data_IF_297893994966
#
_entry.id   IF_297893994966
#
_cell.length_a   1.000
_cell.length_b   1.000
_cell.length_c   1.000
_cell.angle_alpha   90.00
_cell.angle_beta   90.00
_cell.angle_gamma   90.00
#
_symmetry.space_group_name_H-M   'P 1'
#
loop_
_entity.id
_entity.type
_entity.pdbx_description
1 polymer ?
#
# COMPACT_ATOMS: atom_id res chain seq x y z
N UNK A 1 22.81 28.44 3.59
CA UNK A 1 21.92 28.21 3.94
C UNK A 1 21.15 26.48 3.17
N UNK A 2 21.10 26.43 1.83
CA UNK A 2 20.34 25.46 0.84
C UNK A 2 21.97 24.23 0.96
N UNK A 3 22.66 24.38 1.33
CA UNK A 3 23.59 23.33 1.33
C UNK A 3 23.77 22.56 2.38
N UNK A 4 23.49 22.97 3.56
CA UNK A 4 23.27 22.85 4.66
C UNK A 4 22.05 22.14 5.31
N UNK A 5 20.59 22.16 4.52
CA UNK A 5 19.70 21.32 4.43
C UNK A 5 19.23 20.39 3.78
N UNK A 6 20.42 20.32 2.32
CA UNK A 6 20.28 19.49 1.37
C UNK A 6 21.60 18.34 1.63
N UNK A 7 22.34 18.32 2.89
CA UNK A 7 22.99 17.77 3.66
C UNK A 7 22.50 17.11 4.43
N UNK A 8 21.50 17.32 5.71
CA UNK A 8 20.76 16.76 6.57
C UNK A 8 19.64 15.99 6.29
N UNK A 9 19.03 16.05 4.60
CA UNK A 9 17.85 15.73 4.62
C UNK A 9 18.49 13.79 4.19
N UNK A 10 19.35 13.69 3.75
CA UNK A 10 20.03 12.02 3.58
C UNK A 10 20.61 11.40 4.99
N UNK A 11 20.77 12.03 6.13
CA UNK A 11 21.24 11.89 7.09
C UNK A 11 20.03 11.09 7.73
N UNK A 12 18.68 11.57 7.52
CA UNK A 12 17.33 11.43 8.54
C UNK A 12 17.15 11.13 9.67
N UNK A 13 16.38 11.19 10.45
CA UNK A 13 16.10 11.32 12.14
C UNK A 13 16.23 9.89 12.20
N UNK A 14 17.24 9.53 13.31
CA UNK A 14 17.75 8.48 14.38
C UNK A 14 17.28 7.46 14.35
N UNK A 15 15.44 7.78 14.71
CA UNK A 15 14.78 6.84 15.02
C UNK A 15 14.11 6.35 13.80
N UNK A 16 14.39 7.24 12.56
CA UNK A 16 13.88 6.39 11.12
C UNK A 16 15.09 5.78 10.74
N UNK A 17 16.64 5.74 11.14
CA UNK A 17 17.55 4.85 10.79
C UNK A 17 17.66 3.50 11.24
N UNK A 18 16.64 3.60 13.10
CA UNK A 18 16.50 2.79 13.72
C UNK A 18 15.48 1.51 12.98
N UNK A 19 14.75 1.73 12.17
CA UNK A 19 13.70 1.23 12.28
C UNK A 19 14.42 -0.11 10.91
N UNK A 20 13.53 -1.20 11.58
CA UNK A 20 13.96 -2.65 10.82
C UNK A 20 13.10 -2.79 9.75
N UNK A 21 13.63 -2.72 8.25
CA UNK A 21 13.14 -3.08 7.06
C UNK A 21 13.41 -4.83 6.81
N UNK A 22 12.59 -5.04 6.04
CA UNK A 22 12.66 -6.57 5.21
C UNK A 22 13.98 -6.17 4.19
N UNK A 23 14.67 -7.17 3.67
CA UNK A 23 15.70 -7.06 2.75
C UNK A 23 14.81 -7.19 1.36
N UNK A 24 13.83 -8.04 1.65
CA UNK A 24 12.58 -8.29 0.22
C UNK A 24 12.10 -7.30 -0.84
N UNK A 25 11.89 -7.66 -1.71
CA UNK A 25 11.53 -6.80 -3.22
C UNK A 25 9.71 -6.68 -3.40
N UNK A 26 9.46 -7.53 -2.12
CA UNK A 26 7.26 -7.87 -2.22
C UNK A 26 7.62 -7.47 -0.54
N UNK A 27 6.33 -7.67 -0.39
CA UNK A 27 5.69 -6.71 1.02
C UNK A 27 5.19 -7.90 1.91
N UNK A 28 6.18 -8.28 2.56
CA UNK A 28 5.65 -9.75 3.68
C UNK A 28 4.39 -8.91 4.85
N UNK A 29 2.88 -9.48 3.69
CA UNK A 29 1.92 -9.40 4.58
C UNK A 29 2.03 -10.14 5.58
N UNK A 30 1.64 -8.86 6.84
CA UNK A 30 1.22 -9.34 8.81
C UNK A 30 -0.84 -9.89 8.21
N UNK A 31 -1.21 -11.16 8.72
CA UNK A 31 -2.51 -11.19 9.14
C UNK A 31 -3.05 -10.50 10.29
N UNK A 32 -2.22 -9.90 11.16
CA UNK A 32 -2.37 -9.87 12.42
C UNK A 32 -1.91 -8.18 12.90
N UNK A 33 -1.85 -7.49 11.49
CA UNK A 33 -1.34 -6.13 11.40
C UNK A 33 -3.24 -5.53 11.94
N UNK A 34 -3.29 -4.38 11.97
CA UNK A 34 -4.46 -3.47 11.86
C UNK A 34 -4.14 -1.85 11.42
N UNK A 35 -2.97 -1.82 10.35
CA UNK A 35 -2.56 -1.09 9.98
C UNK A 35 -2.04 -1.23 8.38
N UNK A 36 -1.48 -1.80 8.31
CA UNK A 36 -1.13 -2.66 6.40
C UNK A 36 -2.04 -4.01 6.49
N UNK A 37 -2.83 -4.36 5.49
CA UNK A 37 -3.37 -5.29 4.93
C UNK A 37 -3.07 -5.30 3.25
N UNK A 38 -3.32 -6.83 2.99
CA UNK A 38 -3.29 -6.70 1.42
C UNK A 38 -4.74 -6.47 1.09
N UNK A 39 -4.73 -5.38 -0.01
CA UNK A 39 -6.52 -5.40 0.06
C UNK A 39 -6.71 -6.28 -1.34
N UNK A 40 -7.86 -6.44 -1.18
CA UNK A 40 -8.23 -7.26 -2.35
C UNK A 40 -8.54 -6.53 -3.77
N UNK A 41 -8.20 -5.71 -4.41
CA UNK A 41 -8.30 -5.36 -5.45
C UNK A 41 -7.88 -5.79 -7.00
N UNK A 42 -6.86 -6.94 -6.57
CA UNK A 42 -6.65 -7.75 -7.84
C UNK A 42 -6.97 -9.42 -7.64
N UNK A 43 -7.37 -9.26 -6.44
CA UNK A 43 -8.45 -10.90 -6.22
C UNK A 43 -9.00 -11.38 -7.36
N UNK A 44 -8.88 -12.35 -7.76
CA UNK A 44 -9.00 -13.35 -9.29
C UNK A 44 -9.27 -12.26 -10.35
N UNK A 45 -7.91 -11.60 -10.26
CA UNK A 45 -7.36 -10.86 -11.61
C UNK A 45 -6.99 -11.59 -12.29
N UNK A 46 -7.42 -11.79 -14.13
CA UNK A 46 -7.58 -12.27 -15.32
C UNK A 46 -6.45 -11.27 -16.31
N UNK A 47 -5.61 -11.61 -16.98
CA UNK A 47 -4.58 -11.27 -18.18
C UNK A 47 -5.71 -10.11 -19.41
N UNK A 48 -7.13 -10.50 -18.95
CA UNK A 48 -7.94 -10.02 -19.83
C UNK A 48 -9.31 -9.86 -19.33
N UNK A 49 -9.39 -8.18 -19.08
CA UNK A 49 -10.25 -8.11 -18.56
C UNK A 49 -11.55 -8.56 -19.04
N UNK A 50 -12.53 -9.06 -18.04
CA UNK A 50 -13.94 -9.71 -18.15
C UNK A 50 -14.97 -8.99 -19.22
N UNK A 51 -14.58 -7.55 -18.94
CA UNK A 51 -15.67 -6.43 -19.60
C UNK A 51 -16.80 -5.94 -18.41
N UNK A 52 -17.26 -4.94 -19.31
CA UNK A 52 -18.59 -4.54 -18.19
C UNK A 52 -19.58 -5.42 -18.24
N UNK A 53 -20.03 -6.03 -16.89
CA UNK A 53 -21.34 -6.72 -16.78
C UNK A 53 -22.48 -5.71 -16.36
N UNK A 54 -23.93 -6.58 -16.55
CA UNK A 54 -25.04 -5.76 -15.90
C UNK A 54 -24.89 -6.39 -14.49
N UNK A 55 -25.73 -4.78 -14.15
CA UNK A 55 -25.97 -4.83 -12.26
C UNK A 55 -27.61 -5.67 -12.21
N UNK A 56 -28.06 -7.04 -12.01
CA UNK A 56 -29.27 -6.60 -11.72
C UNK A 56 -29.82 -7.11 -10.24
N UNK A 57 -31.13 -6.59 -9.94
CA UNK A 57 -31.55 -6.83 -9.14
C UNK A 57 -30.75 -5.62 -7.25
N UNK A 58 -30.04 -4.77 -7.87
CA UNK A 58 -29.12 -3.92 -6.52
C UNK A 58 -30.12 -3.25 -5.94
N UNK A 59 -29.82 -3.01 -4.54
CA UNK A 59 -30.25 -1.70 -3.57
C UNK A 59 -29.51 -0.81 -3.34
N UNK A 60 -30.20 0.65 -3.41
CA UNK A 60 -29.75 1.71 -2.56
C UNK A 60 -28.71 1.72 -1.33
N UNK A 61 -27.78 2.09 -1.76
CA UNK A 61 -26.80 1.57 -0.42
C UNK A 61 -26.87 2.38 1.04
N UNK A 62 -27.41 3.65 0.73
CA UNK A 62 -28.03 4.59 1.97
C UNK A 62 -29.27 5.04 1.10
N UNK A 63 -30.10 5.50 2.49
CA UNK A 63 -31.35 6.56 2.25
C UNK A 63 -31.00 7.67 3.04
#
# INVERSE_FOLDING_TARGET
MFRKTYESITKGNPMWNELQVPAEKLYSWDPNSTYIHEPPYFKDMTMDPPGPHGVKDAYCLLN
#
